data_IF_072733881430
#
_entry.id   IF_072733881430
#
_cell.length_a   1.000
_cell.length_b   1.000
_cell.length_c   1.000
_cell.angle_alpha   90.00
_cell.angle_beta   90.00
_cell.angle_gamma   90.00
#
_symmetry.space_group_name_H-M   'P 1'
#
loop_
_entity.id
_entity.type
_entity.pdbx_description
1 polymer ?
#
# COMPACT_ATOMS: atom_id res chain seq x y z
N UNK A 1 15.88 5.20 -24.57
CA UNK A 1 16.10 6.36 -23.60
C UNK A 1 14.91 6.99 -22.95
N UNK A 2 15.37 7.32 -21.60
CA UNK A 2 14.47 8.02 -20.65
C UNK A 2 13.60 9.06 -21.23
N UNK A 3 14.13 9.58 -22.15
CA UNK A 3 13.31 11.06 -22.91
C UNK A 3 12.37 10.21 -23.35
N UNK A 4 12.20 9.07 -23.83
CA UNK A 4 11.17 8.62 -24.41
C UNK A 4 9.40 8.00 -23.78
N UNK A 5 10.25 8.24 -22.28
CA UNK A 5 9.20 8.16 -21.52
C UNK A 5 8.03 9.57 -20.98
N UNK A 6 8.81 10.59 -21.82
CA UNK A 6 7.95 12.01 -21.61
C UNK A 6 7.02 12.10 -22.41
N UNK A 7 7.34 11.43 -23.75
CA UNK A 7 6.75 11.82 -25.01
C UNK A 7 5.31 11.33 -24.79
N UNK A 8 4.13 12.32 -25.04
CA UNK A 8 2.96 12.25 -24.84
C UNK A 8 2.25 11.64 -26.20
N UNK A 9 2.58 11.45 -27.20
CA UNK A 9 2.38 10.80 -28.77
C UNK A 9 1.93 9.58 -28.47
N UNK A 10 2.95 8.91 -27.52
CA UNK A 10 2.80 7.22 -27.50
C UNK A 10 3.29 6.64 -26.15
N UNK A 11 2.38 5.54 -25.91
CA UNK A 11 2.29 5.12 -24.67
C UNK A 11 3.37 4.24 -24.25
N UNK A 12 4.76 4.50 -23.21
CA UNK A 12 5.20 3.12 -23.22
C UNK A 12 5.52 2.65 -21.75
N UNK A 13 5.47 1.31 -22.02
CA UNK A 13 5.62 0.33 -20.77
C UNK A 13 7.03 -0.06 -20.67
N UNK A 14 8.13 -0.16 -19.72
CA UNK A 14 8.96 -0.54 -19.77
C UNK A 14 8.72 -2.07 -18.63
N UNK A 15 9.36 -3.22 -19.13
CA UNK A 15 9.17 -4.69 -18.05
C UNK A 15 10.77 -4.55 -17.95
N UNK A 16 11.09 -4.61 -16.67
CA UNK A 16 11.93 -5.34 -16.30
C UNK A 16 11.98 -6.28 -15.39
N UNK A 17 12.14 -7.46 -15.96
CA UNK A 17 12.40 -9.29 -15.73
C UNK A 17 13.59 -9.52 -15.13
N UNK A 18 13.29 -9.64 -13.70
CA UNK A 18 14.52 -9.97 -12.94
C UNK A 18 14.55 -11.56 -12.73
N UNK A 19 15.09 -12.71 -12.94
CA UNK A 19 15.08 -14.26 -12.55
C UNK A 19 14.79 -13.68 -10.94
N UNK A 20 14.19 -14.81 -10.14
CA UNK A 20 14.22 -14.67 -8.75
C UNK A 20 15.30 -15.26 -8.11
N UNK A 21 15.93 -16.50 -8.90
CA UNK A 21 17.45 -17.03 -8.25
C UNK A 21 18.35 -16.42 -8.29
N UNK A 22 18.69 -15.16 -9.60
CA UNK A 22 19.57 -14.50 -9.21
C UNK A 22 19.90 -13.18 -8.35
N UNK A 23 19.57 -12.85 -7.70
CA UNK A 23 19.51 -11.73 -6.86
C UNK A 23 20.33 -10.93 -7.08
N UNK A 24 21.36 -11.17 -7.61
CA UNK A 24 22.37 -9.82 -7.52
C UNK A 24 21.75 -9.35 -9.28
N UNK A 25 21.08 -9.58 -9.73
CA UNK A 25 20.19 -8.32 -10.88
C UNK A 25 19.59 -7.71 -10.23
N UNK A 26 19.21 -8.01 -9.23
CA UNK A 26 17.96 -7.00 -8.39
C UNK A 26 19.10 -5.52 -8.02
N UNK A 27 19.98 -5.69 -8.09
CA UNK A 27 20.81 -4.05 -8.17
C UNK A 27 20.74 -3.35 -8.74
N UNK A 28 21.02 -4.00 -10.79
CA UNK A 28 20.60 -3.49 -11.82
C UNK A 28 19.58 -2.70 -12.25
N UNK A 29 17.99 -3.75 -11.35
CA UNK A 29 17.01 -3.47 -12.02
C UNK A 29 16.66 -1.77 -10.43
N UNK A 30 17.32 -2.43 -9.59
CA UNK A 30 16.93 -1.00 -8.35
C UNK A 30 17.94 0.46 -9.16
N UNK A 31 19.37 0.34 -9.27
CA UNK A 31 20.22 1.28 -10.01
C UNK A 31 19.37 2.03 -11.31
N UNK A 32 18.73 1.28 -12.21
CA UNK A 32 18.03 1.77 -13.44
C UNK A 32 16.50 2.29 -12.94
N UNK A 33 15.76 1.87 -12.09
CA UNK A 33 14.88 2.20 -11.15
C UNK A 33 14.93 3.91 -10.78
N UNK A 34 16.27 4.18 -10.38
CA UNK A 34 16.89 4.74 -9.31
C UNK A 34 17.02 6.76 -10.55
N UNK A 35 18.00 5.60 -10.83
CA UNK A 35 18.15 6.59 -12.27
C UNK A 35 17.32 7.43 -13.19
N UNK A 36 16.29 6.77 -13.62
CA UNK A 36 15.16 6.98 -14.34
C UNK A 36 14.46 7.59 -13.44
N UNK A 37 13.99 7.36 -12.26
CA UNK A 37 13.68 8.74 -11.48
C UNK A 37 14.23 9.77 -11.57
N UNK A 38 15.60 9.60 -11.00
CA UNK A 38 16.07 11.16 -10.88
C UNK A 38 16.41 12.18 -12.16
N UNK A 39 16.37 11.29 -13.34
CA UNK A 39 16.70 11.93 -14.95
C UNK A 39 15.06 12.78 -14.48
N UNK A 40 13.73 11.93 -14.49
CA UNK A 40 12.25 12.28 -14.93
C UNK A 40 12.03 13.03 -13.88
N UNK A 41 12.62 13.52 -12.42
CA UNK A 41 12.27 14.29 -11.62
C UNK A 41 12.77 15.66 -11.93
N UNK A 42 14.17 15.60 -12.78
CA UNK A 42 14.88 16.75 -12.97
C UNK A 42 14.04 17.29 -14.12
N UNK A 43 13.88 16.55 -15.11
CA UNK A 43 12.88 16.75 -16.84
C UNK A 43 11.63 17.40 -16.02
N UNK A 44 10.98 17.27 -14.77
CA UNK A 44 9.70 17.89 -14.30
C UNK A 44 10.05 19.33 -14.10
N UNK A 45 10.88 19.65 -13.58
CA UNK A 45 11.67 20.83 -12.80
C UNK A 45 11.96 22.25 -14.38
N UNK A 46 11.78 21.43 -15.52
CA UNK A 46 11.61 22.07 -16.86
C UNK A 46 10.00 22.30 -17.36
N UNK A 47 9.28 21.86 -17.01
CA UNK A 47 7.56 22.08 -17.51
C UNK A 47 7.19 22.88 -16.79
N UNK A 48 6.55 23.81 -17.15
CA UNK A 48 5.53 24.36 -16.24
C UNK A 48 5.07 23.94 -14.94
N UNK A 49 4.85 24.52 -13.54
CA UNK A 49 4.85 23.46 -12.54
C UNK A 49 5.60 22.58 -12.32
N UNK A 50 6.37 22.39 -12.44
CA UNK A 50 7.54 21.45 -12.29
C UNK A 50 7.18 19.76 -12.47
N UNK A 51 5.71 19.51 -13.40
CA UNK A 51 5.00 18.88 -13.23
C UNK A 51 5.68 18.16 -14.68
N UNK A 52 5.25 16.79 -15.08
CA UNK A 52 5.62 16.17 -16.46
C UNK A 52 4.68 16.34 -16.76
N UNK A 53 4.20 16.35 -18.39
CA UNK A 53 3.46 16.58 -18.95
C UNK A 53 2.37 14.91 -19.19
N UNK A 54 2.95 13.97 -18.78
CA UNK A 54 2.39 12.21 -18.78
C UNK A 54 2.74 12.16 -17.61
N UNK A 55 1.62 11.34 -16.92
CA UNK A 55 1.86 10.37 -15.55
C UNK A 55 3.10 9.37 -16.02
N UNK A 56 3.70 9.73 -15.05
CA UNK A 56 4.70 8.14 -15.05
C UNK A 56 4.24 7.40 -13.77
N UNK A 57 4.31 6.18 -13.86
CA UNK A 57 4.38 5.21 -13.23
C UNK A 57 4.59 3.85 -12.77
N UNK A 58 5.65 3.73 -11.36
CA UNK A 58 6.61 3.09 -11.22
C UNK A 58 5.91 1.85 -10.58
N UNK A 59 5.63 0.70 -11.17
CA UNK A 59 5.42 -0.82 -10.83
C UNK A 59 6.27 -1.58 -10.06
N UNK A 60 6.26 -1.72 -8.93
CA UNK A 60 7.39 -2.68 -8.23
C UNK A 60 6.24 -4.02 -7.52
N UNK A 61 6.18 -4.80 -8.81
CA UNK A 61 5.60 -6.56 -8.24
C UNK A 61 6.64 -6.42 -7.17
N UNK A 62 6.69 -7.39 -6.54
CA UNK A 62 7.19 -7.98 -5.30
C UNK A 62 8.57 -7.63 -4.65
N UNK A 63 8.07 -6.13 -4.52
CA UNK A 63 8.91 -5.17 -3.75
C UNK A 63 9.72 -5.27 -2.56
N UNK A 64 9.50 -6.27 -1.84
CA UNK A 64 10.36 -7.05 -0.62
C UNK A 64 11.64 -7.56 -1.45
N UNK A 65 11.67 -8.15 -2.65
CA UNK A 65 13.09 -8.90 -3.27
C UNK A 65 13.72 -7.73 -3.91
N UNK A 66 13.62 -6.55 -4.21
CA UNK A 66 14.39 -5.38 -4.48
C UNK A 66 15.53 -5.11 -3.56
N UNK A 67 16.30 -4.78 -3.90
CA UNK A 67 17.48 -3.75 -3.44
C UNK A 67 17.11 -3.08 -2.83
N UNK A 68 17.65 -2.21 -1.53
CA UNK A 68 17.04 -0.64 -1.41
C UNK A 68 17.42 0.37 -2.23
N UNK A 69 16.07 1.10 -2.54
CA UNK A 69 16.64 2.22 -3.23
C UNK A 69 16.33 3.40 -2.01
N UNK A 70 17.99 4.11 -2.65
CA UNK A 70 18.50 4.90 -1.64
C UNK A 70 17.23 6.12 -1.42
N UNK A 71 16.96 6.81 -0.46
CA UNK A 71 15.66 7.98 0.01
C UNK A 71 14.00 8.03 -0.27
N UNK A 72 14.30 6.72 -0.72
CA UNK A 72 13.04 6.16 -1.29
C UNK A 72 11.32 7.15 -0.29
N UNK A 73 11.53 7.12 0.57
CA UNK A 73 10.11 7.62 2.02
C UNK A 73 10.53 9.12 1.03
N UNK A 74 11.45 10.08 0.94
CA UNK A 74 11.63 11.35 0.05
C UNK A 74 10.94 11.58 -1.18
N UNK A 75 11.70 10.63 -1.62
CA UNK A 75 11.07 10.37 -3.38
C UNK A 75 9.62 9.99 -3.67
N UNK A 76 9.53 9.46 -3.03
CA UNK A 76 7.71 9.10 -2.53
C UNK A 76 6.72 10.31 -1.92
N UNK A 77 7.26 11.27 -1.20
CA UNK A 77 6.64 12.36 -0.79
C UNK A 77 6.63 12.96 -1.56
N UNK A 78 7.43 13.29 -2.36
CA UNK A 78 8.04 14.55 -3.26
C UNK A 78 6.79 14.01 -4.94
N UNK A 79 7.38 12.82 -5.20
CA UNK A 79 7.21 12.63 -6.77
C UNK A 79 5.35 12.80 -7.27
N UNK A 80 4.83 12.84 -6.58
CA UNK A 80 3.32 13.34 -6.67
C UNK A 80 2.96 14.61 -7.78
N UNK A 81 3.82 15.45 -7.38
CA UNK A 81 3.95 17.26 -7.70
C UNK A 81 4.76 16.90 -9.12
N UNK A 82 5.57 16.11 -8.91
CA UNK A 82 6.27 15.36 -10.47
C UNK A 82 5.40 15.05 -11.78
N UNK A 83 3.95 14.37 -11.05
CA UNK A 83 3.32 13.44 -11.58
C UNK A 83 3.79 12.15 -11.87
N UNK A 84 4.62 11.93 -11.19
CA UNK A 84 5.23 10.53 -10.94
C UNK A 84 4.77 9.69 -9.85
N UNK A 85 4.38 8.47 -9.50
CA UNK A 85 3.32 7.69 -8.39
C UNK A 85 4.15 6.53 -8.33
N UNK A 86 4.21 6.07 -7.65
CA UNK A 86 4.76 5.03 -7.03
C UNK A 86 4.09 3.79 -6.25
N UNK A 87 3.51 2.74 -7.03
CA UNK A 87 3.00 1.30 -6.43
C UNK A 87 4.06 0.26 -6.26
N UNK A 88 3.64 -0.24 -4.74
CA UNK A 88 4.30 -1.46 -4.21
C UNK A 88 3.71 -2.31 -3.70
N UNK A 89 4.27 -3.71 -3.85
CA UNK A 89 3.54 -4.53 -3.95
C UNK A 89 4.09 -5.45 -2.61
N UNK A 90 3.81 -5.95 -1.61
CA UNK A 90 4.58 -6.02 -0.44
C UNK A 90 3.71 -7.81 0.15
N UNK A 91 4.77 -8.51 0.64
CA UNK A 91 3.87 -9.93 1.24
C UNK A 91 3.26 -9.50 2.55
N UNK A 92 4.19 -8.69 3.22
CA UNK A 92 3.85 -8.39 4.56
C UNK A 92 5.04 -6.67 4.82
N UNK A 93 4.57 -6.45 5.88
CA UNK A 93 5.71 -4.72 6.44
C UNK A 93 6.63 -5.28 6.76
N UNK A 94 7.20 -6.60 7.17
CA UNK A 94 8.74 -6.99 7.62
C UNK A 94 9.15 -7.11 6.10
N UNK A 95 9.23 -6.78 4.97
CA UNK A 95 9.75 -6.35 3.72
C UNK A 95 10.51 -5.19 3.95
N UNK A 96 9.79 -4.15 4.38
CA UNK A 96 10.11 -2.75 4.55
C UNK A 96 11.35 -2.79 5.66
N UNK A 97 11.90 -3.86 6.09
CA UNK A 97 12.59 -3.65 7.75
C UNK A 97 14.09 -3.18 6.84
N UNK A 98 14.56 -3.69 5.73
CA UNK A 98 15.67 -3.28 4.80
C UNK A 98 15.98 -1.83 5.22
N UNK A 99 14.67 -0.98 5.36
CA UNK A 99 14.76 0.87 4.99
C UNK A 99 14.62 1.43 6.66
N UNK A 100 14.88 0.53 7.40
CA UNK A 100 15.98 0.72 9.18
C UNK A 100 14.31 1.63 9.26
N UNK A 101 15.09 3.34 9.74
CA UNK A 101 14.35 4.29 9.93
C UNK A 101 12.76 4.75 8.40
N UNK A 102 13.79 4.72 7.61
CA UNK A 102 12.84 5.15 6.38
C UNK A 102 11.36 4.23 5.94
N UNK A 103 11.25 2.99 7.06
CA UNK A 103 10.11 2.55 7.26
C UNK A 103 8.63 2.70 6.89
N UNK A 104 8.59 3.67 8.28
CA UNK A 104 7.29 4.08 8.23
C UNK A 104 7.09 5.39 7.79
N UNK A 105 8.00 6.65 7.13
CA UNK A 105 8.09 7.31 6.02
C UNK A 105 7.72 6.37 4.58
N UNK A 106 8.02 5.28 4.41
CA UNK A 106 7.52 4.63 3.27
C UNK A 106 6.04 4.35 3.32
N UNK A 107 5.31 3.60 4.64
CA UNK A 107 4.13 3.68 4.53
C UNK A 107 3.36 4.97 4.85
N UNK A 108 3.99 6.03 5.54
CA UNK A 108 3.08 7.45 5.30
C UNK A 108 3.08 8.05 3.68
N UNK A 109 4.02 7.86 3.14
CA UNK A 109 3.69 8.35 1.76
C UNK A 109 2.61 7.69 0.74
N UNK A 110 2.54 6.36 1.05
CA UNK A 110 1.44 5.56 0.62
C UNK A 110 -0.33 5.88 1.10
N UNK A 111 -0.74 6.85 0.25
CA UNK A 111 -1.74 7.58 0.00
C UNK A 111 -3.20 6.39 0.17
N UNK A 112 -2.90 5.51 -0.17
CA UNK A 112 -3.34 4.56 -0.77
C UNK A 112 -3.39 2.89 -0.04
N UNK A 113 -3.13 2.39 1.12
CA UNK A 113 -3.44 1.15 1.09
C UNK A 113 -4.20 -0.18 0.96
N UNK A 114 -3.92 -0.84 0.28
CA UNK A 114 -4.71 -2.05 -0.08
C UNK A 114 -4.84 -3.34 0.51
N UNK A 115 -5.33 -4.40 1.63
CA UNK A 115 -5.08 -5.13 2.16
C UNK A 115 -5.68 -6.52 1.63
N UNK A 116 -5.30 -7.45 0.92
CA UNK A 116 -5.85 -8.56 0.80
C UNK A 116 -5.75 -9.50 1.57
N UNK A 117 -4.45 -10.28 1.80
CA UNK A 117 -4.57 -10.64 2.85
C UNK A 117 -2.70 -11.04 3.49
N UNK A 118 -2.69 -11.29 4.69
CA UNK A 118 -1.05 -11.57 5.63
C UNK A 118 -1.31 -12.54 6.40
N UNK A 119 -0.22 -13.77 6.33
CA UNK A 119 -0.38 -14.85 7.56
C UNK A 119 0.95 -13.60 8.24
N UNK A 120 1.30 -12.62 8.28
CA UNK A 120 2.43 -12.06 9.48
C UNK A 120 1.35 -11.18 10.21
N UNK A 121 1.04 -11.66 11.86
CA UNK A 121 0.74 -11.16 13.21
C UNK A 121 0.97 -9.57 13.05
N UNK A 122 2.18 -8.90 13.23
CA UNK A 122 2.62 -7.63 13.36
C UNK A 122 1.91 -6.99 11.45
N UNK A 123 1.81 -7.58 10.78
CA UNK A 123 1.17 -6.98 9.82
C UNK A 123 -0.01 -6.42 9.58
N UNK A 124 -1.04 -7.72 10.16
CA UNK A 124 -2.22 -7.60 10.66
C UNK A 124 -2.56 -6.36 12.34
N UNK A 125 -1.73 -6.82 12.59
CA UNK A 125 -1.80 -5.58 13.61
C UNK A 125 -1.65 -4.11 13.47
N UNK A 126 -0.24 -3.96 12.59
CA UNK A 126 -0.40 -2.24 12.12
C UNK A 126 -1.18 -1.99 11.17
N UNK A 127 -1.75 -2.76 10.42
CA UNK A 127 -3.47 -2.40 9.32
C UNK A 127 -4.47 -2.50 10.30
N UNK A 128 -4.72 -3.19 11.08
CA UNK A 128 -5.94 -2.93 12.30
C UNK A 128 -5.76 -1.79 12.72
N UNK A 129 -4.44 -1.23 13.23
CA UNK A 129 -4.23 0.32 13.88
C UNK A 129 -4.77 1.20 13.19
N UNK A 130 -3.93 1.13 11.79
CA UNK A 130 -4.12 2.07 10.84
C UNK A 130 -5.85 2.35 10.45
N UNK A 131 -6.47 1.23 10.39
CA UNK A 131 -8.11 1.78 10.18
C UNK A 131 -8.81 2.29 11.08
N UNK A 132 -8.17 2.00 12.49
CA UNK A 132 -9.13 2.36 13.38
C UNK A 132 -9.93 2.26 14.03
N UNK A 133 -10.70 2.23 14.92
CA UNK A 133 -11.26 1.89 15.64
C UNK A 133 -13.03 2.55 15.87
N UNK A 134 -13.92 1.96 16.24
CA UNK A 134 -15.22 1.84 16.53
C UNK A 134 -15.75 2.04 17.91
N UNK A 135 -16.68 2.96 18.07
CA UNK A 135 -17.49 3.54 19.76
C UNK A 135 -17.97 2.33 19.79
N UNK A 136 -18.37 1.52 20.43
CA UNK A 136 -19.45 0.36 20.92
C UNK A 136 -19.80 1.03 22.52
N UNK A 137 -21.15 0.84 22.42
CA UNK A 137 -21.78 1.34 23.82
C UNK A 137 -22.76 -0.06 23.94
N UNK A 138 -22.28 -0.61 25.21
CA UNK A 138 -22.86 -1.58 26.24
C UNK A 138 -23.58 -1.91 27.09
N UNK A 139 -24.80 -1.87 27.42
CA UNK A 139 -25.21 -1.87 28.99
C UNK A 139 -24.57 -2.94 29.69
N UNK A 140 -24.24 -2.66 31.12
CA UNK A 140 -23.72 -4.08 31.81
C UNK A 140 -25.30 -4.08 32.50
N UNK A 141 -25.72 -5.11 33.26
CA UNK A 141 -26.58 -5.45 33.86
C UNK A 141 -25.91 -5.94 35.36
N UNK A 142 -25.93 -5.49 36.50
CA UNK A 142 -25.64 -6.17 37.40
C UNK A 142 -26.48 -6.51 38.77
N UNK A 143 -26.82 -7.68 38.64
CA UNK A 143 -28.44 -8.17 39.66
C UNK A 143 -27.75 -8.83 41.22
N UNK A 144 -28.40 -8.83 42.21
CA UNK A 144 -28.75 -9.56 43.12
C UNK A 144 -29.18 -10.79 43.18
N UNK A 145 -28.86 -11.78 43.75
CA UNK A 145 -29.01 -13.38 43.95
C UNK A 145 -30.56 -13.10 44.18
N UNK A 146 -31.36 -12.39 44.57
CA UNK A 146 -32.49 -12.32 44.41
C UNK A 146 -33.78 -11.55 43.52
N UNK A 147 -32.40 -11.78 42.09
CA UNK A 147 -33.76 -11.24 41.22
C UNK A 147 -34.29 -9.85 40.81
N UNK A 148 -33.41 -9.10 41.36
CA UNK A 148 -33.58 -7.60 41.22
C UNK A 148 -33.13 -6.92 40.53
N UNK A 149 -32.57 -6.05 39.54
CA UNK A 149 -31.63 -4.99 38.32
C UNK A 149 -31.43 -4.34 39.31
N UNK A 150 -29.68 -4.44 40.34
CA UNK A 150 -29.53 -3.17 41.18
C UNK A 150 -28.91 -2.02 40.29
N UNK A 151 -28.17 -2.35 39.34
CA UNK A 151 -27.59 -1.02 38.55
C UNK A 151 -27.44 -1.19 37.08
N UNK A 152 -27.77 -0.66 36.58
CA UNK A 152 -27.66 -0.24 34.57
C UNK A 152 -26.32 0.62 34.61
N UNK A 153 -25.22 0.58 33.72
CA UNK A 153 -24.15 1.08 33.71
C UNK A 153 -23.88 1.12 32.49
N UNK A 154 -24.00 2.24 31.72
CA UNK A 154 -23.88 2.29 30.12
C UNK A 154 -22.38 2.36 30.17
N UNK A 155 -21.95 1.43 29.28
CA UNK A 155 -20.08 1.53 28.74
C UNK A 155 -19.98 1.51 27.74
N UNK A 156 -19.02 2.72 27.47
CA UNK A 156 -18.23 2.97 26.30
C UNK A 156 -17.00 2.41 26.40
N UNK A 157 -16.76 1.67 25.33
CA UNK A 157 -15.71 0.91 24.83
C UNK A 157 -15.18 1.11 23.43
N UNK A 158 -13.91 0.91 22.96
CA UNK A 158 -13.51 1.03 21.47
C UNK A 158 -13.09 -0.34 21.21
N UNK A 159 -13.67 -1.00 20.19
CA UNK A 159 -12.95 -1.64 19.39
C UNK A 159 -12.65 -1.60 18.13
N UNK A 160 -11.71 -2.76 17.64
CA UNK A 160 -10.93 -2.33 16.27
C UNK A 160 -12.19 -2.62 15.37
N UNK A 161 -12.02 -2.06 14.29
CA UNK A 161 -12.96 -2.00 13.10
C UNK A 161 -12.76 -3.76 12.80
N UNK A 162 -11.80 -3.42 12.26
CA UNK A 162 -11.09 -5.49 11.77
C UNK A 162 -10.22 -5.72 13.03
N UNK A 163 -10.47 -6.80 13.52
CA UNK A 163 -9.17 -6.67 14.60
C UNK A 163 -8.55 -8.05 13.55
N UNK A 164 -6.91 -8.26 14.44
CA UNK A 164 -5.91 -9.21 13.28
C UNK A 164 -6.74 -10.58 13.27
N UNK A 165 -7.44 -10.89 14.35
CA UNK A 165 -8.04 -12.40 13.58
C UNK A 165 -8.91 -12.14 12.22
N UNK A 166 -9.63 -11.32 12.19
CA UNK A 166 -10.91 -10.97 11.07
C UNK A 166 -9.63 -10.84 9.94
N UNK A 167 -9.05 -10.14 9.97
CA UNK A 167 -7.88 -9.33 8.86
C UNK A 167 -7.71 -10.43 8.35
N UNK A 168 -6.96 -11.71 8.74
CA UNK A 168 -6.54 -13.20 9.00
C UNK A 168 -7.01 -13.92 8.32
N UNK A 169 -8.71 -13.74 8.20
CA UNK A 169 -9.72 -14.61 8.04
C UNK A 169 -10.23 -13.88 6.29
N UNK A 170 -9.62 -13.13 5.84
CA UNK A 170 -10.61 -12.42 4.76
C UNK A 170 -10.59 -13.67 3.75
N UNK A 171 -12.05 -13.52 3.19
CA UNK A 171 -12.55 -14.32 2.33
C UNK A 171 -11.38 -14.23 1.50
N UNK A 172 -11.22 -15.14 0.11
CA UNK A 172 -10.53 -14.98 -1.03
C UNK A 172 -11.09 -13.85 -1.89
N UNK A 173 -10.90 -12.61 -2.58
CA UNK A 173 -11.34 -11.85 -3.80
C UNK A 173 -11.69 -11.29 -2.66
N UNK A 174 -11.63 -10.36 -1.39
CA UNK A 174 -11.72 -9.61 -0.67
C UNK A 174 -10.91 -9.11 0.00
N UNK A 175 -10.98 -7.38 -0.59
CA UNK A 175 -9.76 -6.75 0.00
C UNK A 175 -10.53 -5.38 0.82
N UNK A 176 -9.46 -5.18 2.03
CA UNK A 176 -9.68 -3.08 2.63
C UNK A 176 -8.67 -2.16 1.93
N UNK A 177 -9.44 -0.98 1.38
CA UNK A 177 -8.85 -0.23 1.24
C UNK A 177 -8.83 0.78 2.35
N UNK A 178 -7.87 1.19 2.68
CA UNK A 178 -7.69 2.93 3.37
C UNK A 178 -6.83 3.91 2.57
N UNK A 179 -7.69 5.06 2.20
CA UNK A 179 -7.19 5.81 1.45
C UNK A 179 -7.16 7.06 2.27
N UNK A 180 -6.23 8.25 2.58
CA UNK A 180 -5.93 9.13 3.42
C UNK A 180 -6.91 9.88 3.37
N UNK A 181 -7.40 10.01 4.73
CA UNK A 181 -8.83 11.18 5.37
C UNK A 181 -10.18 10.30 4.89
N UNK A 182 -9.95 9.18 4.51
CA UNK A 182 -11.36 8.23 4.35
C UNK A 182 -11.94 7.18 4.98
N UNK A 183 -12.98 6.75 5.16
CA UNK A 183 -13.04 5.68 5.73
C UNK A 183 -12.64 4.04 5.00
N UNK A 184 -12.31 3.48 6.00
CA UNK A 184 -11.77 2.24 4.96
C UNK A 184 -12.84 1.22 4.49
N UNK A 185 -12.74 0.79 3.53
CA UNK A 185 -13.94 0.48 2.60
C UNK A 185 -13.78 -1.60 2.26
N UNK A 186 -14.18 -2.05 2.79
CA UNK A 186 -14.11 -3.42 2.40
C UNK A 186 -14.80 -3.59 1.30
N UNK A 187 -14.50 -4.50 -0.03
CA UNK A 187 -14.48 -4.33 -1.67
C UNK A 187 -14.40 -5.48 -1.68
N UNK A 188 -14.67 -6.60 -2.94
CA UNK A 188 -14.57 -7.53 -3.62
C UNK A 188 -13.34 -6.89 -4.46
N UNK A 189 -12.79 -7.96 -5.48
CA UNK A 189 -11.51 -8.00 -6.03
C UNK A 189 -11.66 -9.25 -7.23
N UNK A 190 -12.18 -9.44 -8.38
CA UNK A 190 -12.29 -10.42 -9.20
C UNK A 190 -10.81 -10.68 -9.60
N UNK A 191 -10.34 -12.18 -9.09
CA UNK A 191 -9.22 -12.62 -9.64
C UNK A 191 -8.57 -12.45 -11.50
N UNK A 192 -8.05 -12.42 -11.83
CA UNK A 192 -7.98 -12.04 -12.81
C UNK A 192 -8.11 -13.23 -14.20
N UNK A 193 -8.16 -14.29 -13.67
CA UNK A 193 -8.19 -15.70 -14.81
C UNK A 193 -9.92 -15.97 -14.24
N UNK A 194 -10.61 -15.13 -13.52
CA UNK A 194 -11.87 -15.17 -13.30
C UNK A 194 -12.76 -13.95 -14.54
N UNK A 195 -12.26 -13.02 -14.81
CA UNK A 195 -12.28 -11.98 -15.58
C UNK A 195 -12.97 -12.03 -17.17
N UNK A 196 -13.90 -12.29 -17.57
CA UNK A 196 -14.35 -13.00 -18.62
C UNK A 196 -13.54 -12.01 -20.17
N UNK A 197 -13.57 -10.91 -20.02
CA UNK A 197 -12.72 -10.41 -21.45
C UNK A 197 -11.60 -9.62 -21.13
N UNK A 198 -10.77 -10.63 -21.06
CA UNK A 198 -9.12 -10.01 -20.53
C UNK A 198 -8.71 -9.42 -21.70
N UNK A 199 -7.67 -8.75 -21.43
CA UNK A 199 -7.08 -7.90 -22.20
C UNK A 199 -6.09 -8.99 -23.00
N UNK A 200 -5.65 -8.65 -23.85
CA UNK A 200 -4.53 -9.76 -24.77
C UNK A 200 -3.02 -9.56 -23.69
N UNK A 201 -2.65 -11.10 -23.34
CA UNK A 201 -1.39 -11.08 -22.67
C UNK A 201 -0.07 -10.23 -23.90
N UNK A 202 0.39 -9.11 -23.16
CA UNK A 202 1.51 -8.72 -23.77
C UNK A 202 2.90 -9.44 -23.42
#
# INVERSE_FOLDING_TARGET
NFADLINEDQPCIIYMLVPYEEKSRYVIASMFADQSFMYLAKQARKYQGGKLPRKIEYIYDEFGQMTKLPDLSSKMNASPGANILFNLFLQDYGQLKKYDKEEDGIKGACNIQIYILSLNGNTNKAFSEMIGNETINYLTFSGSLYGFIDHQGEHVDRKALLDTTQLSKLPFGTAIVKKMRCEPIRTNITPYHLIENKPPRI
#
